data_IF_319793778173
#
_entry.id   IF_319793778173
#
_cell.length_a   1.000
_cell.length_b   1.000
_cell.length_c   1.000
_cell.angle_alpha   90.00
_cell.angle_beta   90.00
_cell.angle_gamma   90.00
#
_symmetry.space_group_name_H-M   'P 1'
#
loop_
_entity.id
_entity.type
_entity.pdbx_description
1 polymer ?
#
# COMPACT_ATOMS: atom_id res chain seq x y z
N UNK A 1 3.98 12.04 2.80
CA UNK A 1 4.39 12.15 1.20
C UNK A 1 4.04 12.86 0.36
N UNK A 2 4.74 13.45 -0.22
CA UNK A 2 4.79 14.63 -1.22
C UNK A 2 3.97 14.06 -2.48
N UNK A 3 3.02 15.09 -2.23
CA UNK A 3 1.87 15.46 -3.76
C UNK A 3 2.32 16.50 -4.68
N UNK A 4 2.41 15.77 -6.22
CA UNK A 4 2.26 17.17 -6.81
C UNK A 4 0.43 17.49 -6.96
N UNK A 5 0.35 19.05 -7.31
CA UNK A 5 -0.57 19.26 -7.18
C UNK A 5 -1.73 19.25 -8.01
N UNK A 6 -1.26 18.88 -8.91
CA UNK A 6 -1.97 18.40 -10.33
C UNK A 6 -2.67 17.19 -10.42
N UNK A 7 -1.47 16.29 -9.38
CA UNK A 7 -2.85 14.56 -9.53
C UNK A 7 -3.14 14.72 -8.51
N UNK A 8 -4.52 14.06 -9.28
CA UNK A 8 -5.61 13.70 -8.46
C UNK A 8 -5.72 12.32 -7.53
N UNK A 9 -4.47 12.07 -8.00
CA UNK A 9 -4.01 10.90 -6.76
C UNK A 9 -5.26 9.71 -6.59
N UNK A 10 -6.03 9.82 -7.52
CA UNK A 10 -7.00 8.73 -7.66
C UNK A 10 -7.03 7.22 -7.51
N UNK A 11 -7.27 5.87 -6.68
CA UNK A 11 -7.63 5.10 -7.21
C UNK A 11 -8.85 4.33 -7.55
N UNK A 12 -8.23 2.61 -8.07
CA UNK A 12 -9.55 2.15 -8.67
C UNK A 12 -10.54 1.84 -8.15
N UNK A 13 -11.72 2.11 -8.23
CA UNK A 13 -12.52 1.78 -7.53
C UNK A 13 -13.32 0.47 -7.29
N UNK A 14 -13.29 -0.26 -6.25
CA UNK A 14 -13.15 -1.91 -5.90
C UNK A 14 -14.15 -2.04 -6.43
N UNK A 15 -15.60 -1.62 -6.73
CA UNK A 15 -16.63 -2.68 -7.63
C UNK A 15 -16.72 -2.14 -8.79
N UNK A 16 -15.37 -1.78 -9.72
CA UNK A 16 -15.44 -1.37 -11.08
C UNK A 16 -15.22 -2.90 -11.86
N UNK A 17 -15.12 -3.33 -13.03
CA UNK A 17 -14.96 -4.43 -13.75
C UNK A 17 -13.64 -4.73 -13.95
N UNK A 18 -12.73 -4.53 -13.32
CA UNK A 18 -11.29 -4.84 -12.62
C UNK A 18 -11.19 -5.97 -12.14
N UNK A 19 -10.23 -7.05 -12.78
CA UNK A 19 -9.63 -8.47 -12.19
C UNK A 19 -9.81 -8.50 -10.33
N UNK A 20 -9.88 -8.98 -9.39
CA UNK A 20 -10.27 -8.99 -8.54
C UNK A 20 -8.85 -9.00 -7.90
N UNK A 21 -7.91 -9.59 -8.12
CA UNK A 21 -6.34 -9.63 -7.74
C UNK A 21 -5.69 -8.20 -7.96
N UNK A 22 -5.80 -7.79 -9.17
CA UNK A 22 -5.37 -6.49 -9.16
C UNK A 22 -6.24 -5.29 -8.20
N UNK A 23 -7.30 -4.74 -8.14
CA UNK A 23 -8.32 -4.35 -6.74
C UNK A 23 -7.21 -4.82 -5.26
N UNK A 24 -7.56 -6.01 -5.58
CA UNK A 24 -6.74 -6.18 -3.30
C UNK A 24 -4.99 -6.19 -3.95
N UNK A 25 -4.64 -5.89 -4.94
CA UNK A 25 -3.39 -5.81 -5.07
C UNK A 25 -2.51 -4.48 -4.33
N UNK A 26 -3.45 -3.18 -4.88
CA UNK A 26 -3.51 -1.99 -4.65
C UNK A 26 -3.28 -1.34 -3.29
N UNK A 27 -3.99 -1.88 -2.20
CA UNK A 27 -4.36 -1.13 -1.05
C UNK A 27 -2.41 -1.35 -0.07
N UNK A 28 -2.47 -3.21 -0.61
CA UNK A 28 -0.71 -3.46 -0.26
C UNK A 28 0.29 -2.95 -0.44
N UNK A 29 0.47 -3.19 -2.17
CA UNK A 29 1.66 -1.52 -2.90
C UNK A 29 1.28 -0.71 -2.27
N UNK A 30 0.24 -0.17 -2.07
CA UNK A 30 0.54 1.15 -1.39
C UNK A 30 1.28 1.31 0.40
N UNK A 31 0.23 0.37 1.10
CA UNK A 31 1.48 0.67 2.14
C UNK A 31 2.53 0.29 2.15
N UNK A 32 3.40 -0.66 1.03
CA UNK A 32 4.37 -1.32 1.04
C UNK A 32 5.03 -0.24 0.50
N UNK A 33 4.71 0.73 -0.36
CA UNK A 33 5.36 1.84 -0.77
C UNK A 33 5.93 2.99 0.79
N UNK A 34 4.76 3.10 1.32
CA UNK A 34 4.70 4.09 2.57
C UNK A 34 5.52 3.77 3.14
N UNK A 35 5.79 2.42 3.68
CA UNK A 35 6.80 1.87 4.72
C UNK A 35 8.15 1.72 4.19
N UNK A 36 8.50 1.71 2.72
CA UNK A 36 9.79 1.73 2.31
C UNK A 36 10.00 3.68 2.72
N UNK A 37 9.33 4.23 2.70
CA UNK A 37 9.73 5.77 2.68
C UNK A 37 9.93 6.07 4.02
N UNK A 38 9.06 5.66 4.99
CA UNK A 38 9.02 5.83 6.18
C UNK A 38 9.75 4.73 7.40
N UNK A 39 10.97 5.01 8.26
CA UNK A 39 11.18 4.34 8.86
C UNK A 39 10.60 4.31 10.42
N UNK A 40 9.97 5.38 10.49
CA UNK A 40 9.09 5.46 12.03
C UNK A 40 8.14 4.71 11.80
N UNK A 41 7.23 4.11 12.80
CA UNK A 41 6.61 3.32 12.61
C UNK A 41 5.27 4.52 12.74
N UNK A 42 5.68 5.44 13.50
CA UNK A 42 4.75 6.26 14.15
C UNK A 42 4.38 7.21 13.08
N UNK A 43 5.31 7.72 11.83
CA UNK A 43 5.03 8.33 10.83
C UNK A 43 4.39 7.26 9.60
N UNK A 44 4.41 6.30 9.61
CA UNK A 44 4.00 5.37 8.83
C UNK A 44 2.46 5.17 9.08
N UNK A 45 1.97 4.85 10.52
CA UNK A 45 0.61 5.07 10.86
C UNK A 45 -0.41 6.54 10.61
N UNK A 46 0.14 7.52 10.86
CA UNK A 46 -0.43 8.36 10.73
C UNK A 46 -0.29 8.51 8.93
N UNK A 47 0.63 8.56 7.93
CA UNK A 47 0.20 8.37 6.64
C UNK A 47 -0.53 7.95 6.28
N UNK A 48 -0.47 6.27 6.60
CA UNK A 48 -1.42 4.82 6.30
C UNK A 48 -3.07 5.45 6.29
N UNK A 49 -3.63 6.01 7.34
CA UNK A 49 -4.86 6.73 7.83
C UNK A 49 -5.18 7.33 6.55
N UNK A 50 -4.32 8.73 5.70
CA UNK A 50 -4.63 9.08 4.43
C UNK A 50 -4.93 7.98 3.61
N UNK A 51 -3.70 7.30 3.44
CA UNK A 51 -4.53 6.55 1.78
C UNK A 51 -5.57 5.38 2.63
N UNK A 52 -5.74 4.79 3.92
CA UNK A 52 -6.48 4.25 4.29
C UNK A 52 -8.33 4.66 3.51
N UNK A 53 -8.62 6.02 3.82
CA UNK A 53 -9.53 6.76 3.79
C UNK A 53 -9.98 7.16 2.36
N UNK A 54 -8.64 7.50 1.38
CA UNK A 54 -8.85 7.44 0.24
C UNK A 54 -9.47 6.15 -0.47
N UNK A 55 -8.85 5.17 0.42
CA UNK A 55 -9.55 3.90 -0.58
C UNK A 55 -10.54 3.33 0.30
N UNK A 56 -11.01 3.64 1.25
CA UNK A 56 -12.09 3.58 1.96
C UNK A 56 -13.52 3.91 1.00
N UNK A 57 -13.20 5.74 0.44
CA UNK A 57 -14.05 6.34 -0.58
C UNK A 57 -14.15 5.72 -2.17
N UNK A 58 -13.09 4.99 -1.71
CA UNK A 58 -13.35 3.93 -3.65
C UNK A 58 -13.94 2.38 -3.15
N UNK A 59 -14.72 2.61 -2.04
CA UNK A 59 -15.59 1.18 -1.87
C UNK A 59 -14.76 -0.42 -1.68
N UNK A 60 -13.33 0.11 -1.10
CA UNK A 60 -12.53 -1.00 -0.76
C UNK A 60 -13.06 -1.16 1.10
N UNK A 61 -12.70 -3.06 1.22
CA UNK A 61 -13.52 -3.27 1.96
C UNK A 61 -12.27 -3.24 3.85
N UNK A 62 -13.20 -2.73 4.60
CA UNK A 62 -12.15 -2.17 5.63
C UNK A 62 -11.11 -3.56 6.23
N UNK A 63 -11.50 -4.99 6.39
CA UNK A 63 -10.70 -6.33 6.03
C UNK A 63 -9.98 -5.61 5.92
N UNK A 64 -10.51 -5.72 4.10
CA UNK A 64 -9.00 -5.94 3.65
C UNK A 64 -7.60 -4.67 3.74
N UNK A 65 -8.00 -3.45 4.35
CA UNK A 65 -7.34 -2.49 4.30
C UNK A 65 -6.57 -2.45 5.57
N UNK A 66 -7.25 -3.18 7.01
CA UNK A 66 -6.72 -3.70 7.95
C UNK A 66 -5.62 -4.69 7.51
N UNK A 67 -5.79 -5.80 7.01
CA UNK A 67 -4.86 -6.89 6.92
C UNK A 67 -3.70 -6.49 6.01
N UNK A 68 -3.81 -5.79 4.59
CA UNK A 68 -3.14 -5.06 4.11
C UNK A 68 -1.83 -4.36 4.87
N UNK A 69 -2.50 -3.65 5.92
CA UNK A 69 -2.01 -2.88 6.70
C UNK A 69 -0.85 -3.00 7.81
N UNK A 70 -1.61 -4.13 8.09
CA UNK A 70 -0.82 -5.29 9.16
C UNK A 70 0.17 -6.40 8.96
N UNK A 71 0.15 -6.21 7.23
CA UNK A 71 1.27 -7.21 6.39
C UNK A 71 2.38 -5.90 6.34
N UNK A 72 2.09 -5.38 6.20
CA UNK A 72 3.26 -3.90 5.93
C UNK A 72 3.86 -3.13 6.93
N UNK A 73 3.36 -3.30 7.98
CA UNK A 73 3.66 -3.17 9.80
C UNK A 73 4.98 -4.14 9.81
N UNK A 74 4.61 -5.43 9.85
CA UNK A 74 5.27 -6.30 9.86
C UNK A 74 6.45 -6.38 8.99
N UNK A 75 6.45 -5.68 7.79
CA UNK A 75 7.86 -5.69 7.17
C UNK A 75 9.08 -4.61 8.04
N UNK A 76 10.56 -5.00 7.66
CA UNK A 76 11.46 -4.41 8.29
C UNK A 76 12.08 -3.78 6.95
N UNK A 77 11.90 -2.30 7.22
CA UNK A 77 12.32 -1.20 6.25
C UNK A 77 13.35 -1.76 5.54
N UNK A 78 14.45 -2.51 5.81
CA UNK A 78 16.04 -3.15 5.50
C UNK A 78 15.68 -3.80 4.29
N UNK A 79 14.86 -4.67 4.59
CA UNK A 79 14.83 -6.21 4.12
C UNK A 79 13.84 -5.83 2.38
N UNK A 80 13.32 -4.26 2.40
CA UNK A 80 12.40 -3.79 1.36
C UNK A 80 13.08 -3.49 0.72
N UNK A 81 14.16 -2.75 0.99
CA UNK A 81 15.39 -1.69 -0.05
C UNK A 81 16.07 -2.62 -0.43
N UNK A 82 16.79 -3.69 -0.19
CA UNK A 82 17.75 -4.55 -0.88
C UNK A 82 16.84 -5.57 -1.49
N UNK A 83 17.11 -5.62 -3.05
CA UNK A 83 16.59 -6.38 -4.03
C UNK A 83 16.78 -7.51 -3.61
N UNK A 84 15.98 -8.64 -3.67
CA UNK A 84 16.14 -9.96 -3.47
C UNK A 84 16.71 -10.31 -4.77
N UNK A 85 18.08 -10.60 -4.80
CA UNK A 85 18.85 -11.75 -6.07
C UNK A 85 18.51 -12.99 -6.17
N UNK A 86 17.47 -12.92 -7.00
CA UNK A 86 16.55 -13.92 -7.84
C UNK A 86 17.61 -15.41 -8.02
N UNK A 87 17.86 -16.50 -6.92
CA UNK A 87 18.65 -17.28 -7.54
C UNK A 87 17.81 -18.10 -8.92
N UNK A 88 18.64 -18.08 -9.74
CA UNK A 88 18.62 -18.75 -10.98
C UNK A 88 17.92 -20.53 -10.58
N UNK A 89 16.75 -20.56 -11.01
CA UNK A 89 16.43 -21.57 -10.99
C UNK A 89 16.84 -22.71 -12.31
N UNK A 90 18.06 -23.84 -11.53
CA UNK A 90 18.86 -24.71 -12.49
C UNK A 90 17.82 -25.55 -12.87
#
# INVERSE_FOLDING_TARGET
>A
MYQKPTSTNSYLCFLSYHPSYVKRAIPYGQYIRLRRINNRDDLFITQAKDITERLRKRSYPQHLLKQAMERALKMIPEQLLCKPCKKRKN
#
